data_IF_906754328028
#
_entry.id   IF_906754328028
#
_cell.length_a   1.000
_cell.length_b   1.000
_cell.length_c   1.000
_cell.angle_alpha   90.00
_cell.angle_beta   90.00
_cell.angle_gamma   90.00
#
_symmetry.space_group_name_H-M   'P 1'
#
loop_
_entity.id
_entity.type
_entity.pdbx_description
1 polymer ?
#
# COMPACT_ATOMS: atom_id res chain seq x y z
N UNK A 1 5.87 28.88 11.21
CA UNK A 1 6.84 27.85 10.17
C UNK A 1 6.64 28.92 8.85
N UNK A 2 8.14 29.03 8.45
CA UNK A 2 8.47 29.79 7.37
C UNK A 2 8.11 28.70 6.19
N UNK A 3 7.95 29.08 4.70
CA UNK A 3 7.82 28.93 3.81
C UNK A 3 8.88 28.15 3.18
N UNK A 4 10.32 28.18 3.89
CA UNK A 4 10.99 26.91 3.75
C UNK A 4 10.69 25.60 4.41
N UNK A 5 10.39 25.95 5.40
CA UNK A 5 10.01 25.13 6.56
C UNK A 5 9.25 23.96 5.75
N UNK A 6 7.95 24.36 4.99
CA UNK A 6 6.89 23.73 4.36
C UNK A 6 7.25 22.94 3.21
N UNK A 7 8.35 23.62 2.59
CA UNK A 7 8.95 22.62 1.30
C UNK A 7 9.68 21.63 1.75
N UNK A 8 10.42 21.89 2.77
CA UNK A 8 11.18 20.91 3.66
C UNK A 8 10.82 19.12 4.09
N UNK A 9 9.52 19.66 4.61
CA UNK A 9 8.45 18.64 5.14
C UNK A 9 7.77 17.05 4.49
N UNK A 10 8.09 17.51 3.29
CA UNK A 10 7.72 16.62 2.45
C UNK A 10 8.69 16.07 1.03
N UNK A 11 10.02 15.90 1.06
CA UNK A 11 11.22 15.77 0.58
C UNK A 11 11.92 13.96 0.81
N UNK A 12 11.27 13.55 1.82
CA UNK A 12 11.62 12.39 2.06
C UNK A 12 10.69 11.05 1.66
N UNK A 13 11.28 10.40 0.55
CA UNK A 13 10.20 9.21 0.50
C UNK A 13 9.82 7.90 1.63
N UNK A 14 9.05 7.12 1.91
CA UNK A 14 8.80 6.00 2.66
C UNK A 14 10.09 5.20 2.52
N UNK A 15 10.69 5.47 1.43
CA UNK A 15 11.71 4.07 0.86
C UNK A 15 13.12 4.83 1.05
N UNK A 16 12.94 6.11 0.71
CA UNK A 16 14.47 6.63 1.29
C UNK A 16 14.39 6.98 3.49
N UNK A 17 13.47 6.42 3.53
CA UNK A 17 13.14 6.62 5.00
C UNK A 17 13.69 5.27 5.93
N UNK A 18 12.91 4.18 5.17
CA UNK A 18 13.32 2.67 5.12
C UNK A 18 14.68 2.44 5.25
N UNK A 19 15.20 2.74 4.18
CA UNK A 19 16.66 2.67 3.54
C UNK A 19 17.45 3.20 4.54
N UNK A 20 17.35 4.57 5.29
CA UNK A 20 18.25 5.01 6.19
C UNK A 20 17.66 4.58 7.61
N UNK A 21 16.70 3.65 7.76
CA UNK A 21 16.76 3.09 8.52
C UNK A 21 17.68 1.88 9.00
N UNK A 22 17.49 0.86 8.25
CA UNK A 22 18.03 -0.22 7.71
C UNK A 22 19.69 -0.17 7.98
N UNK A 23 20.15 1.05 7.28
CA UNK A 23 21.71 0.95 7.16
C UNK A 23 21.99 1.52 8.84
N UNK A 24 21.56 2.18 10.08
CA UNK A 24 21.47 2.46 11.03
C UNK A 24 21.47 1.02 11.82
N UNK A 25 21.29 -0.10 11.52
CA UNK A 25 21.34 -1.39 12.11
C UNK A 25 22.01 -2.46 11.49
N UNK A 26 23.16 -2.59 12.27
CA UNK A 26 24.20 -3.64 11.29
C UNK A 26 24.29 -4.88 10.91
N UNK A 27 23.33 -5.40 11.84
CA UNK A 27 23.15 -6.57 11.68
C UNK A 27 21.42 -6.81 10.71
N UNK A 28 20.87 -5.69 10.35
CA UNK A 28 19.76 -5.81 9.36
C UNK A 28 20.15 -6.49 7.68
N UNK A 29 19.60 -7.38 7.47
CA UNK A 29 19.39 -8.27 6.61
C UNK A 29 18.21 -7.41 5.40
N UNK A 30 17.86 -6.18 5.08
CA UNK A 30 16.95 -6.13 4.54
C UNK A 30 15.21 -6.60 4.00
N UNK A 31 15.03 -7.81 4.69
CA UNK A 31 14.01 -8.47 4.65
C UNK A 31 12.60 -7.43 5.22
N UNK A 32 12.67 -6.60 6.34
CA UNK A 32 11.70 -5.60 6.50
C UNK A 32 11.66 -4.24 5.71
N UNK A 33 13.01 -3.60 5.05
CA UNK A 33 12.41 -3.09 4.40
C UNK A 33 12.08 -3.66 2.84
N UNK A 34 12.06 -5.04 2.39
CA UNK A 34 11.31 -5.73 1.32
C UNK A 34 9.87 -5.62 1.67
N UNK A 35 9.55 -6.04 2.61
CA UNK A 35 8.29 -6.22 2.90
C UNK A 35 7.63 -5.01 3.16
N UNK A 36 8.03 -4.02 3.54
CA UNK A 36 7.41 -2.31 3.40
C UNK A 36 7.25 -1.75 2.24
N UNK A 37 8.34 -2.31 1.05
CA UNK A 37 8.74 -1.78 0.03
C UNK A 37 7.32 -2.48 -0.84
N UNK A 38 6.97 -3.77 -0.59
CA UNK A 38 6.11 -4.37 -1.31
C UNK A 38 4.45 -4.20 -0.90
N UNK A 39 4.39 -3.64 0.38
CA UNK A 39 2.89 -3.22 1.06
C UNK A 39 2.97 -1.49 0.52
N UNK A 40 4.00 -0.75 0.41
CA UNK A 40 4.16 0.88 0.12
C UNK A 40 3.30 0.57 -1.98
N UNK A 41 3.97 -0.68 -2.39
CA UNK A 41 3.83 -0.61 -3.86
C UNK A 41 1.99 -1.56 -4.13
N UNK A 42 2.09 -2.21 -3.02
CA UNK A 42 0.54 -2.71 -3.10
C UNK A 42 -0.45 -1.66 -2.91
N UNK A 43 -0.18 -0.93 -1.80
CA UNK A 43 -1.37 0.17 -1.52
C UNK A 43 -1.37 1.47 -2.54
N UNK A 44 -0.23 1.84 -2.79
CA UNK A 44 -0.51 2.79 -3.93
C UNK A 44 -1.30 1.99 -5.57
N UNK A 45 -0.97 0.45 -6.01
CA UNK A 45 -2.47 0.38 -6.74
C UNK A 45 -3.33 -0.11 -6.11
N UNK A 46 -3.63 -0.42 -5.26
CA UNK A 46 -4.99 -0.83 -4.60
C UNK A 46 -5.54 0.86 -4.43
N UNK A 47 -4.73 2.19 -4.03
CA UNK A 47 -5.43 3.38 -4.45
C UNK A 47 -5.43 3.55 -5.97
N UNK A 48 -4.85 3.41 -6.50
CA UNK A 48 -5.03 3.87 -8.16
C UNK A 48 -6.48 2.83 -8.81
N UNK A 49 -6.75 1.51 -8.62
CA UNK A 49 -7.77 0.76 -8.40
C UNK A 49 -8.93 1.41 -7.85
N UNK A 50 -9.06 1.78 -6.85
CA UNK A 50 -10.14 2.11 -5.72
C UNK A 50 -10.14 3.74 -6.16
N UNK A 51 -9.36 4.69 -6.64
CA UNK A 51 -9.76 5.86 -7.81
C UNK A 51 -10.55 5.47 -8.66
N UNK A 52 -10.29 4.46 -9.65
CA UNK A 52 -10.86 4.11 -10.92
C UNK A 52 -12.25 2.88 -10.47
N UNK A 53 -12.71 2.68 -9.62
CA UNK A 53 -13.56 1.77 -9.38
C UNK A 53 -14.44 1.08 -9.63
N UNK A 54 -14.97 3.01 -9.93
CA UNK A 54 -16.68 3.44 -10.49
C UNK A 54 -16.50 3.52 -12.77
N UNK A 55 -15.45 3.31 -13.07
CA UNK A 55 -14.73 3.29 -14.59
C UNK A 55 -14.69 2.53 -14.84
N UNK A 56 -14.25 1.03 -14.02
CA UNK A 56 -13.49 -0.14 -14.20
C UNK A 56 -14.60 -1.14 -13.69
N UNK A 57 -15.89 -0.75 -13.56
CA UNK A 57 -17.22 -1.68 -13.23
C UNK A 57 -16.71 -2.75 -12.09
N UNK A 58 -15.78 -2.08 -10.80
CA UNK A 58 -15.76 -3.18 -9.96
C UNK A 58 -15.80 -2.92 -8.43
N UNK A 59 -17.34 -2.18 -8.61
CA UNK A 59 -18.68 -1.97 -7.61
C UNK A 59 -19.69 -3.00 -7.35
N UNK A 60 -19.79 -3.64 -6.72
CA UNK A 60 -20.88 -4.87 -6.32
C UNK A 60 -20.13 -6.02 -5.74
N UNK A 61 -21.19 -6.73 -4.94
CA UNK A 61 -21.04 -7.84 -4.46
C UNK A 61 -19.65 -8.98 -5.45
N UNK A 62 -18.97 -9.82 -5.03
CA UNK A 62 -18.79 -10.68 -6.07
C UNK A 62 -19.79 -12.03 -5.79
N UNK A 63 -20.29 -12.04 -5.13
CA UNK A 63 -21.64 -13.37 -4.90
C UNK A 63 -20.68 -13.87 -4.01
N UNK A 64 -20.38 -14.00 -3.65
CA UNK A 64 -19.24 -15.00 -2.43
C UNK A 64 -19.54 -14.45 -1.06
N UNK A 65 -19.60 -15.31 -0.17
CA UNK A 65 -19.67 -14.99 1.48
C UNK A 65 -18.19 -15.54 1.62
N UNK A 66 -17.40 -13.97 2.64
CA UNK A 66 -16.60 -14.33 2.93
C UNK A 66 -15.98 -15.08 4.13
N UNK A 67 -15.06 -16.17 4.91
CA UNK A 67 -15.38 -16.89 6.24
C UNK A 67 -15.77 -15.97 6.99
N UNK A 68 -15.94 -14.71 7.68
CA UNK A 68 -16.40 -14.22 8.60
C UNK A 68 -17.48 -14.13 8.23
N UNK A 69 -18.71 -14.45 7.32
CA UNK A 69 -20.36 -14.27 6.85
C UNK A 69 -20.62 -13.03 6.35
N UNK A 70 -19.95 -12.23 5.59
CA UNK A 70 -19.68 -10.65 5.23
C UNK A 70 -20.09 -10.88 3.70
N UNK A 71 -20.89 -10.31 2.82
CA UNK A 71 -20.88 -10.39 1.16
C UNK A 71 -19.50 -9.59 0.85
N UNK A 72 -18.48 -10.56 0.18
CA UNK A 72 -17.47 -10.23 -0.25
C UNK A 72 -17.66 -8.88 -1.46
N UNK A 73 -17.17 -8.02 -1.55
CA UNK A 73 -17.06 -7.06 -2.40
C UNK A 73 -15.42 -7.17 -3.94
N UNK A 74 -15.88 -7.30 -4.55
CA UNK A 74 -15.44 -7.47 -6.02
C UNK A 74 -13.81 -6.48 -5.63
N UNK A 75 -13.82 -5.95 -5.10
CA UNK A 75 -12.79 -4.74 -4.54
C UNK A 75 -11.69 -5.33 -3.61
N UNK A 76 -12.14 -6.20 -2.58
CA UNK A 76 -11.82 -7.04 -1.63
C UNK A 76 -11.13 -8.17 -2.23
N UNK A 77 -11.82 -8.84 -3.18
CA UNK A 77 -10.64 -9.57 -3.90
C UNK A 77 -8.97 -9.41 -4.42
N UNK A 78 -10.09 -8.14 -5.02
CA UNK A 78 -8.82 -7.80 -6.33
C UNK A 78 -7.61 -7.37 -5.22
N UNK A 79 -7.68 -6.62 -4.51
CA UNK A 79 -6.58 -6.05 -3.21
C UNK A 79 -6.21 -7.31 -2.22
N UNK A 80 -6.63 -8.32 -2.05
CA UNK A 80 -6.15 -8.95 -1.63
C UNK A 80 -4.83 -9.56 -2.99
N UNK A 81 -5.55 -9.62 -3.80
CA UNK A 81 -4.73 -10.32 -4.79
C UNK A 81 -3.77 -9.66 -5.31
N UNK A 82 -3.89 -8.24 -5.53
CA UNK A 82 -2.66 -6.97 -5.36
C UNK A 82 -2.04 -7.58 -3.94
N UNK A 83 -1.96 -7.96 -2.98
CA UNK A 83 -0.81 -7.91 -1.87
C UNK A 83 -0.28 -9.72 -1.53
N UNK A 84 -0.71 -10.38 -2.36
CA UNK A 84 -0.56 -11.36 -1.96
C UNK A 84 0.38 -12.23 -3.49
N UNK A 85 0.48 -11.02 -4.13
CA UNK A 85 1.75 -11.32 -5.32
C UNK A 85 3.03 -10.83 -5.13
#
# INVERSE_FOLDING_TARGET
MSDADLVHDNLVSLQTHVLAEEARHPGAEGDLSWIISAISLSGKTIANKVRRARLDDVLGAHGSENVQGEEQLRMDVIANEIIMR
#
